data_IF_502343263643
#
_entry.id   IF_502343263643
#
_cell.length_a   1.000
_cell.length_b   1.000
_cell.length_c   1.000
_cell.angle_alpha   90.00
_cell.angle_beta   90.00
_cell.angle_gamma   90.00
#
_symmetry.space_group_name_H-M   'P 1'
#
loop_
_entity.id
_entity.type
_entity.pdbx_description
1 polymer ?
#
# COMPACT_ATOMS: atom_id res chain seq x y z
N UNK A 1 15.93 8.03 -55.38
CA UNK A 1 16.48 9.56 -54.17
C UNK A 1 15.04 9.78 -53.52
N UNK A 2 13.84 9.28 -54.50
CA UNK A 2 12.34 9.59 -53.87
C UNK A 2 11.60 8.49 -53.05
N UNK A 3 12.16 7.54 -53.87
CA UNK A 3 11.69 5.85 -52.33
C UNK A 3 13.01 5.87 -51.13
N UNK A 4 13.88 6.56 -50.61
CA UNK A 4 14.55 6.89 -49.44
C UNK A 4 13.79 7.80 -48.74
N UNK A 5 13.37 8.73 -49.08
CA UNK A 5 12.27 9.65 -48.26
C UNK A 5 11.08 9.63 -47.93
N UNK A 6 10.16 8.15 -48.81
CA UNK A 6 8.90 7.89 -48.53
C UNK A 6 9.53 6.73 -47.33
N UNK A 7 10.41 6.22 -47.29
CA UNK A 7 10.65 5.48 -46.55
C UNK A 7 11.14 5.59 -45.15
N UNK A 8 12.00 6.90 -45.27
CA UNK A 8 11.89 7.72 -43.88
C UNK A 8 10.83 8.15 -43.47
N UNK A 9 10.10 8.36 -44.26
CA UNK A 9 8.96 9.32 -43.54
C UNK A 9 7.80 8.01 -43.36
N UNK A 10 7.61 7.30 -43.53
CA UNK A 10 7.24 5.90 -43.20
C UNK A 10 7.84 5.52 -41.94
N UNK A 11 9.02 5.60 -41.87
CA UNK A 11 9.72 4.96 -40.61
C UNK A 11 9.71 5.82 -39.09
N UNK A 12 9.20 7.32 -39.81
CA UNK A 12 9.36 8.57 -38.39
C UNK A 12 7.56 8.30 -38.28
N UNK A 13 6.71 7.73 -39.16
CA UNK A 13 5.14 7.92 -38.62
C UNK A 13 5.14 6.44 -37.48
N UNK A 14 5.84 5.61 -37.47
CA UNK A 14 5.70 4.57 -36.82
C UNK A 14 5.44 4.80 -35.35
N UNK A 15 5.67 5.66 -34.47
CA UNK A 15 5.74 5.86 -32.96
C UNK A 15 3.63 6.32 -33.33
N UNK A 16 3.49 7.21 -34.26
CA UNK A 16 2.36 7.69 -33.92
C UNK A 16 0.86 6.58 -34.29
N UNK A 17 1.29 5.17 -34.57
CA UNK A 17 0.67 3.82 -34.19
C UNK A 17 0.45 3.34 -32.87
N UNK A 18 0.88 3.65 -32.30
CA UNK A 18 1.51 3.12 -30.44
C UNK A 18 -0.13 3.92 -30.39
N UNK A 19 -0.96 2.93 -29.99
CA UNK A 19 -1.91 3.13 -29.28
C UNK A 19 -1.77 2.95 -27.38
N UNK A 20 -2.44 3.98 -26.65
CA UNK A 20 -2.19 3.00 -25.64
C UNK A 20 -2.91 2.03 -25.11
N UNK A 21 -2.91 1.51 -24.52
CA UNK A 21 -3.37 0.28 -23.62
C UNK A 21 -5.06 0.60 -23.40
N UNK A 22 -5.99 0.13 -23.46
CA UNK A 22 -7.40 0.28 -23.49
C UNK A 22 -7.30 0.55 -21.44
N UNK A 23 -7.94 2.05 -21.11
CA UNK A 23 -8.12 2.00 -19.76
C UNK A 23 -8.82 0.88 -19.17
N UNK A 24 -8.59 0.16 -18.65
CA UNK A 24 -9.27 -0.71 -18.02
C UNK A 24 -8.21 -1.96 -16.98
N UNK A 25 -9.29 -2.62 -15.87
CA UNK A 25 -8.56 -3.47 -14.94
C UNK A 25 -7.71 -4.73 -15.70
N UNK A 26 -6.39 -4.75 -15.40
CA UNK A 26 -5.67 -5.46 -16.42
C UNK A 26 -6.54 -7.23 -16.28
N UNK A 27 -7.39 -7.58 -15.34
CA UNK A 27 -8.12 -8.56 -15.32
C UNK A 27 -9.64 -8.24 -14.70
N UNK A 28 -10.41 -8.46 -14.87
CA UNK A 28 -11.62 -8.79 -13.82
C UNK A 28 -11.49 -8.88 -12.18
N UNK A 29 -10.09 -9.35 -12.35
CA UNK A 29 -10.12 -10.22 -10.62
C UNK A 29 -8.61 -9.34 -9.73
N UNK A 30 -8.43 -8.46 -11.10
CA UNK A 30 -7.17 -7.28 -10.47
C UNK A 30 -8.06 -6.11 -10.15
N UNK A 31 -9.48 -5.77 -10.77
CA UNK A 31 -10.30 -5.04 -10.28
C UNK A 31 -10.30 -4.69 -8.90
N UNK A 32 -10.30 -4.95 -7.99
CA UNK A 32 -10.52 -4.63 -7.02
C UNK A 32 -9.00 -4.01 -6.19
N UNK A 33 -8.12 -5.00 -6.62
CA UNK A 33 -6.88 -4.21 -5.91
C UNK A 33 -6.52 -2.90 -6.90
N UNK A 34 -6.90 -2.94 -8.27
CA UNK A 34 -6.63 -1.30 -9.28
C UNK A 34 -7.08 -0.40 -8.09
N UNK A 35 -8.96 -0.61 -7.58
CA UNK A 35 -9.60 0.14 -7.20
C UNK A 35 -8.72 0.66 -5.13
N UNK A 36 -8.44 -0.64 -5.11
CA UNK A 36 -7.81 0.00 -3.64
C UNK A 36 -6.57 0.64 -3.75
N UNK A 37 -5.83 0.22 -4.60
CA UNK A 37 -4.77 1.49 -5.16
C UNK A 37 -5.17 2.84 -5.36
N UNK A 38 -6.26 2.83 -6.18
CA UNK A 38 -6.64 3.90 -6.45
C UNK A 38 -7.17 4.64 -5.45
N UNK A 39 -7.69 4.26 -4.42
CA UNK A 39 -8.30 4.80 -3.35
C UNK A 39 -6.95 4.78 -2.38
N UNK A 40 -6.09 5.06 -2.40
CA UNK A 40 -5.03 4.89 -0.78
C UNK A 40 -4.34 6.04 -2.22
N UNK A 41 -4.02 6.03 -3.35
CA UNK A 41 -3.25 7.02 -4.36
C UNK A 41 -4.00 8.67 -4.17
N UNK A 42 -5.39 8.36 -4.55
CA UNK A 42 -6.60 9.93 -4.36
C UNK A 42 -6.42 10.32 -3.08
N UNK A 43 -6.10 9.41 -1.91
CA UNK A 43 -6.54 9.81 -0.32
C UNK A 43 -8.00 9.86 -0.38
N UNK A 44 -8.91 9.40 -0.78
CA UNK A 44 -10.06 9.50 -0.92
C UNK A 44 -10.69 9.31 0.59
N UNK A 45 -9.83 8.19 0.89
CA UNK A 45 -10.58 7.66 1.91
C UNK A 45 -9.41 8.38 3.24
N UNK A 46 -8.45 9.26 3.43
CA UNK A 46 -7.73 9.80 4.47
C UNK A 46 -8.61 10.25 5.14
N UNK A 47 -8.32 10.21 6.73
CA UNK A 47 -8.98 11.21 7.52
C UNK A 47 -8.85 12.49 7.55
N UNK A 48 -10.32 13.13 7.64
CA UNK A 48 -10.53 14.55 8.15
C UNK A 48 -9.66 14.63 8.56
N UNK A 49 -9.06 14.57 10.32
CA UNK A 49 -8.37 14.76 11.27
C UNK A 49 -6.88 14.34 11.29
N UNK A 50 -6.21 14.86 10.36
CA UNK A 50 -4.32 14.32 10.30
C UNK A 50 -3.79 14.23 11.95
N UNK A 51 -3.69 12.72 12.17
CA UNK A 51 -2.99 12.86 13.49
C UNK A 51 -1.24 13.70 13.23
N UNK A 52 -0.86 14.34 13.58
CA UNK A 52 0.14 14.93 14.05
C UNK A 52 0.92 14.56 14.51
N UNK A 53 1.66 13.81 14.88
CA UNK A 53 2.74 13.76 15.61
C UNK A 53 3.88 14.75 15.92
N UNK A 54 4.12 15.37 17.08
CA UNK A 54 5.23 16.04 17.45
C UNK A 54 6.54 15.93 17.33
N UNK A 55 7.58 16.05 16.62
CA UNK A 55 9.38 15.55 16.88
C UNK A 55 9.02 14.74 17.89
N UNK A 56 9.13 15.71 19.50
CA UNK A 56 9.39 15.17 20.58
C UNK A 56 8.64 13.73 20.92
N UNK A 57 7.24 13.84 20.25
CA UNK A 57 6.64 12.44 20.85
C UNK A 57 6.84 11.32 19.66
N UNK A 58 7.14 11.99 18.85
CA UNK A 58 7.96 10.68 17.21
C UNK A 58 9.03 9.83 18.32
N UNK A 59 9.97 10.57 18.93
CA UNK A 59 11.03 10.11 19.40
C UNK A 59 10.94 9.38 20.35
N UNK A 60 9.63 9.39 21.75
CA UNK A 60 9.05 8.95 22.82
C UNK A 60 8.32 7.61 21.99
N UNK A 61 8.09 7.70 20.94
CA UNK A 61 6.75 6.21 20.69
C UNK A 61 8.19 5.25 19.58
N UNK A 62 9.27 5.60 19.20
CA UNK A 62 10.42 5.42 18.82
C UNK A 62 11.49 4.73 19.58
N UNK A 63 11.21 5.31 21.12
CA UNK A 63 12.12 4.93 22.32
C UNK A 63 11.31 3.57 22.50
N UNK A 64 9.97 4.18 22.77
CA UNK A 64 9.21 2.95 23.61
C UNK A 64 9.28 1.42 22.13
N UNK A 65 9.56 1.67 21.27
CA UNK A 65 9.64 0.78 20.41
C UNK A 65 10.66 0.07 20.61
N UNK A 66 12.21 0.72 20.99
CA UNK A 66 12.97 -0.02 21.25
C UNK A 66 13.04 -1.11 22.43
N UNK A 67 12.59 -0.20 23.44
CA UNK A 67 12.41 -0.70 24.57
C UNK A 67 11.44 -2.13 24.86
N UNK A 68 10.76 -1.96 23.87
CA UNK A 68 9.85 -3.42 23.80
C UNK A 68 10.43 -5.01 23.18
N UNK A 69 11.54 -4.03 22.15
CA UNK A 69 12.23 -5.52 21.86
C UNK A 69 13.47 -5.88 23.40
N UNK A 70 13.54 -5.11 24.18
CA UNK A 70 14.75 -5.51 25.23
C UNK A 70 14.11 -7.01 26.28
N UNK A 71 12.85 -6.75 26.09
CA UNK A 71 12.01 -7.92 26.75
C UNK A 71 12.08 -9.21 26.22
N UNK A 72 12.41 -10.06 27.02
CA UNK A 72 12.74 -11.64 26.48
C UNK A 72 11.27 -12.29 26.58
N UNK A 73 10.92 -12.88 25.22
CA UNK A 73 9.88 -13.43 24.95
C UNK A 73 10.19 -14.18 26.61
N UNK A 74 8.72 -14.48 27.41
CA UNK A 74 8.82 -15.69 28.55
C UNK A 74 8.55 -17.13 27.70
N UNK A 75 9.29 -17.71 28.44
CA UNK A 75 9.38 -19.37 27.68
C UNK A 75 7.73 -19.97 28.38
N UNK A 76 7.09 -19.27 29.82
CA UNK A 76 5.79 -19.91 29.42
C UNK A 76 4.88 -18.30 29.81
N UNK A 77 3.75 -18.65 29.29
CA UNK A 77 3.08 -17.51 29.75
C UNK A 77 2.23 -18.07 31.38
N UNK A 78 1.93 -17.27 32.05
CA UNK A 78 1.47 -17.57 33.56
C UNK A 78 -0.43 -17.31 32.92
N UNK A 79 -0.98 -18.30 32.94
CA UNK A 79 -2.16 -18.29 33.00
C UNK A 79 -3.12 -17.56 33.60
N UNK A 80 -2.63 -17.20 35.26
CA UNK A 80 -3.32 -16.11 35.83
C UNK A 80 -3.36 -14.39 35.25
N UNK A 81 -2.54 -14.32 34.01
CA UNK A 81 -2.56 -13.21 33.47
C UNK A 81 -3.89 -13.18 32.36
N UNK A 82 -4.11 -14.08 31.57
CA UNK A 82 -4.99 -13.89 30.48
C UNK A 82 -6.07 -13.83 31.67
N UNK A 83 -7.26 -12.17 31.07
CA UNK A 83 -8.34 -12.55 32.27
C UNK A 83 -9.77 -13.16 32.27
N UNK A 84 -10.33 -13.65 33.04
CA UNK A 84 -10.83 -14.21 33.97
C UNK A 84 -12.19 -14.33 32.51
N UNK A 85 -12.32 -15.41 32.14
CA UNK A 85 -13.42 -15.51 31.01
C UNK A 85 -14.39 -16.38 31.98
N UNK A 86 -15.53 -15.83 32.31
CA UNK A 86 -16.35 -16.56 33.14
C UNK A 86 -16.79 -17.15 31.79
N UNK A 87 -16.89 -18.34 32.12
CA UNK A 87 -17.53 -19.45 31.43
C UNK A 87 -18.65 -19.71 31.91
N UNK A 88 -19.94 -19.42 30.97
CA UNK A 88 -21.36 -19.41 30.91
C UNK A 88 -21.97 -21.01 31.43
N UNK A 89 -22.45 -21.15 32.41
CA UNK A 89 -22.84 -22.52 32.68
C UNK A 89 -23.89 -22.52 32.24
N UNK A 90 -24.55 -24.16 31.92
CA UNK A 90 -25.67 -24.33 31.18
C UNK A 90 -26.21 -24.59 32.47
#
# INVERSE_FOLDING_TARGET
MKFHYLAGLAWLAMPLVASAIESGPSSPQQTETENWMALQLSGRAASANPQKTTPAEREQALKRWLDSNKHPIPEFFDQKVGGSAQGGSK
#
